data_IF_705661012674
#
_entry.id   IF_705661012674
#
_cell.length_a   1.000
_cell.length_b   1.000
_cell.length_c   1.000
_cell.angle_alpha   90.00
_cell.angle_beta   90.00
_cell.angle_gamma   90.00
#
_symmetry.space_group_name_H-M   'P 1'
#
loop_
_entity.id
_entity.type
_entity.pdbx_description
1 polymer ?
#
# COMPACT_ATOMS: atom_id res chain seq x y z
N UNK A 1 1.93 -6.06 26.80
CA UNK A 1 1.37 -4.66 25.58
C UNK A 1 0.86 -5.53 24.58
N UNK A 2 -0.41 -6.10 24.67
CA UNK A 2 -1.13 -6.46 23.06
C UNK A 2 -1.33 -5.80 22.22
N UNK A 3 -0.20 -5.60 21.50
CA UNK A 3 -0.39 -4.39 20.01
C UNK A 3 -0.87 -4.66 19.00
N UNK A 4 -1.86 -4.37 18.57
CA UNK A 4 -2.45 -4.35 16.72
C UNK A 4 -1.80 -3.97 16.19
N UNK A 5 -1.15 -4.78 15.36
CA UNK A 5 -0.42 -5.09 13.65
C UNK A 5 -1.46 -5.25 12.41
N UNK A 6 -1.78 -4.13 11.82
CA UNK A 6 -2.43 -3.50 10.78
C UNK A 6 -1.79 -3.56 9.00
N UNK A 7 -1.55 -4.71 8.57
CA UNK A 7 -0.81 -5.32 7.31
C UNK A 7 -1.59 -5.13 6.36
N UNK A 8 -1.45 -4.87 5.01
CA UNK A 8 -2.39 -5.03 4.21
C UNK A 8 -1.60 -5.66 3.34
N UNK A 9 -2.57 -6.89 2.46
CA UNK A 9 -1.70 -8.12 1.52
C UNK A 9 -2.66 -7.80 0.32
N UNK A 10 -2.21 -7.94 -0.66
CA UNK A 10 -3.16 -8.25 -1.93
C UNK A 10 -3.29 -10.16 -1.78
N UNK A 11 -4.57 -10.11 -2.40
CA UNK A 11 -5.30 -12.08 -1.99
C UNK A 11 -4.95 -12.26 -3.14
N UNK A 12 -4.30 -12.20 -3.74
CA UNK A 12 -3.77 -13.05 -5.48
C UNK A 12 -2.51 -14.26 -4.68
N UNK A 13 -2.96 -15.56 -4.85
CA UNK A 13 -1.51 -16.57 -5.06
C UNK A 13 -0.47 -16.34 -5.17
N UNK A 14 0.28 -15.66 -4.02
CA UNK A 14 1.55 -15.79 -3.98
C UNK A 14 1.93 -17.17 -4.60
N UNK A 15 2.74 -17.79 -5.48
CA UNK A 15 3.16 -19.26 -5.60
C UNK A 15 4.30 -19.50 -4.57
N UNK A 16 4.55 -19.77 -3.64
CA UNK A 16 5.03 -20.30 -2.76
C UNK A 16 5.51 -19.22 -1.47
N UNK A 17 4.57 -18.43 -1.20
CA UNK A 17 5.05 -17.78 0.07
C UNK A 17 4.05 -18.99 1.29
N UNK A 18 4.35 -19.62 2.01
CA UNK A 18 3.90 -20.52 3.00
C UNK A 18 3.04 -19.30 4.07
N UNK A 19 2.94 -18.44 3.95
CA UNK A 19 2.39 -17.68 5.09
C UNK A 19 0.69 -17.35 4.43
N UNK A 20 0.95 -17.10 3.07
CA UNK A 20 -0.65 -16.90 2.12
C UNK A 20 -0.73 -17.37 1.35
N UNK A 21 -1.21 -18.32 1.10
CA UNK A 21 -1.42 -19.09 -0.41
C UNK A 21 -2.95 -19.31 -0.32
N UNK A 22 -3.47 -18.21 -1.26
CA UNK A 22 -5.02 -17.82 -1.58
C UNK A 22 -5.18 -17.51 -3.36
N UNK A 23 -5.93 -19.02 -3.56
CA UNK A 23 -5.77 -18.83 -5.04
C UNK A 23 -6.59 -17.86 -5.58
N UNK A 24 -7.34 -18.51 -6.58
CA UNK A 24 -7.85 -16.61 -7.85
C UNK A 24 -9.28 -16.41 -7.36
N UNK A 25 -9.76 -15.59 -7.17
CA UNK A 25 -11.07 -14.62 -7.38
C UNK A 25 -11.96 -15.87 -7.55
N UNK A 26 -12.86 -15.94 -6.15
CA UNK A 26 -14.08 -16.70 -5.55
C UNK A 26 -13.85 -17.60 -5.36
N UNK A 27 -13.12 -17.96 -4.11
CA UNK A 27 -13.11 -18.86 -3.18
C UNK A 27 -13.29 -18.22 -1.61
N UNK A 28 -14.50 -18.64 -0.40
CA UNK A 28 -14.50 -17.66 0.65
C UNK A 28 -13.05 -17.57 1.54
N UNK A 29 -12.85 -15.96 2.03
CA UNK A 29 -11.53 -15.82 2.54
C UNK A 29 -11.68 -15.89 4.06
N UNK A 30 -12.41 -17.51 4.26
CA UNK A 30 -12.21 -18.35 5.69
C UNK A 30 -11.40 -19.52 5.46
N UNK A 31 -10.84 -19.87 3.92
CA UNK A 31 -9.27 -20.69 4.44
C UNK A 31 -8.15 -19.76 4.68
N UNK A 32 -8.09 -19.59 5.90
CA UNK A 32 -6.67 -19.64 6.17
C UNK A 32 -5.83 -20.79 6.70
N UNK A 33 -4.88 -20.93 5.92
CA UNK A 33 -4.57 -22.51 6.35
C UNK A 33 -4.04 -22.46 8.08
N UNK A 34 -4.68 -23.97 8.24
CA UNK A 34 -4.36 -24.17 10.03
C UNK A 34 -2.67 -24.37 10.68
N UNK A 35 -1.72 -23.61 9.78
CA UNK A 35 -0.30 -23.67 9.99
C UNK A 35 -0.07 -22.01 11.00
N UNK A 36 -0.98 -21.14 10.99
CA UNK A 36 -0.36 -19.88 11.33
C UNK A 36 -0.99 -19.87 12.85
N UNK A 37 0.34 -20.02 13.65
CA UNK A 37 -0.03 -19.56 15.07
C UNK A 37 -0.32 -17.72 15.20
N UNK A 38 -1.79 -17.74 15.21
CA UNK A 38 -2.21 -16.16 16.08
C UNK A 38 -3.13 -16.00 15.16
N UNK A 39 -3.44 -14.54 16.49
CA UNK A 39 -4.69 -14.22 16.01
C UNK A 39 -4.91 -12.75 14.81
N UNK A 40 -5.39 -12.98 13.99
CA UNK A 40 -5.61 -12.76 12.63
C UNK A 40 -7.41 -12.08 12.51
N UNK A 41 -7.49 -11.00 11.65
CA UNK A 41 -8.56 -10.87 11.32
C UNK A 41 -8.43 -10.10 9.55
N UNK A 42 -9.22 -10.86 9.00
CA UNK A 42 -9.08 -10.42 7.21
C UNK A 42 -10.38 -9.68 7.51
N UNK A 43 -10.36 -8.19 6.26
CA UNK A 43 -11.06 -7.17 5.87
C UNK A 43 -11.17 -6.71 4.65
N UNK A 44 -12.17 -6.82 4.33
CA UNK A 44 -11.89 -6.40 2.71
C UNK A 44 -11.52 -4.65 2.04
N UNK A 45 -10.55 -4.58 1.64
CA UNK A 45 -9.94 -3.73 0.98
C UNK A 45 -9.89 -3.58 -0.35
N UNK A 46 -10.48 -2.97 -1.20
CA UNK A 46 -9.84 -2.91 -2.34
C UNK A 46 -8.71 -1.09 -3.01
N UNK A 47 -8.07 -1.21 -2.83
CA UNK A 47 -7.16 0.02 -2.96
C UNK A 47 -7.87 0.74 -4.44
N UNK A 48 -7.88 0.14 -5.56
CA UNK A 48 -8.74 1.23 -6.71
C UNK A 48 -10.01 1.75 -6.58
N UNK A 49 -10.64 1.78 -5.19
CA UNK A 49 -12.04 2.27 -4.41
C UNK A 49 -11.82 2.84 -3.20
N UNK A 50 -11.64 4.05 -3.34
CA UNK A 50 -11.49 5.60 -2.39
C UNK A 50 -12.60 5.25 -1.30
N UNK A 51 -13.82 4.88 -1.76
CA UNK A 51 -15.16 4.24 -0.73
C UNK A 51 -14.52 3.41 -0.37
N UNK A 52 -13.94 2.13 -1.09
CA UNK A 52 -13.26 0.82 -0.45
C UNK A 52 -12.34 1.42 0.92
N UNK A 53 -11.68 1.96 1.21
CA UNK A 53 -10.83 2.36 1.57
C UNK A 53 -11.12 3.14 2.62
N UNK A 54 -12.72 4.06 2.76
CA UNK A 54 -13.40 4.63 3.81
C UNK A 54 -13.92 3.64 4.48
N UNK A 55 -14.59 2.65 3.88
CA UNK A 55 -15.25 1.30 4.67
C UNK A 55 -14.28 0.95 5.43
N UNK A 56 -13.07 0.49 4.61
CA UNK A 56 -11.96 -0.25 5.87
C UNK A 56 -11.99 0.26 6.81
N UNK A 57 -11.48 1.78 6.66
CA UNK A 57 -11.10 2.89 7.68
C UNK A 57 -12.47 2.87 9.12
N UNK A 58 -13.15 2.84 8.70
CA UNK A 58 -14.41 3.37 9.58
C UNK A 58 -14.47 1.59 10.24
N UNK A 59 -14.51 0.61 9.38
CA UNK A 59 -14.19 -0.55 10.54
C UNK A 59 -13.28 -0.76 11.01
N UNK A 60 -12.16 -0.57 11.05
CA UNK A 60 -10.85 -0.96 11.91
C UNK A 60 -10.98 0.37 12.98
N UNK A 61 -11.77 1.97 13.03
CA UNK A 61 -11.64 2.56 13.81
C UNK A 61 -13.06 2.33 14.57
N UNK A 62 -14.01 1.08 14.09
CA UNK A 62 -15.31 0.68 14.96
C UNK A 62 -14.61 -0.77 15.90
N UNK A 63 -13.86 -1.08 15.54
CA UNK A 63 -13.35 -2.63 16.29
C UNK A 63 -12.26 -2.51 17.33
N UNK A 64 -11.34 -1.18 17.07
CA UNK A 64 -10.06 -0.91 17.39
C UNK A 64 -9.81 0.39 18.08
N UNK A 65 -9.51 0.15 18.81
CA UNK A 65 -9.40 1.68 19.82
C UNK A 65 -8.37 1.94 19.86
N UNK A 66 -6.75 1.35 19.63
CA UNK A 66 -5.62 1.71 19.23
C UNK A 66 -4.78 1.00 18.15
N UNK A 67 -3.86 1.25 17.35
CA UNK A 67 -3.01 0.76 16.08
C UNK A 67 -1.63 0.46 16.25
N UNK A 68 -1.06 -0.13 16.60
CA UNK A 68 0.33 -0.38 17.15
C UNK A 68 1.10 0.41 16.03
N UNK A 69 1.44 -0.15 15.00
CA UNK A 69 1.78 0.03 13.43
C UNK A 69 1.07 -0.09 12.13
N UNK A 70 0.94 0.51 11.28
CA UNK A 70 0.04 0.51 10.05
C UNK A 70 1.35 0.19 8.95
N UNK A 71 1.25 -0.61 8.05
CA UNK A 71 1.93 -1.54 6.84
C UNK A 71 1.24 -0.91 6.03
N UNK A 72 1.58 0.17 5.38
CA UNK A 72 1.73 0.25 3.70
C UNK A 72 2.16 -0.72 2.62
N UNK A 73 1.87 -1.42 2.84
CA UNK A 73 2.54 -2.46 1.97
C UNK A 73 1.58 -3.07 0.33
N UNK A 74 0.66 -2.91 0.06
CA UNK A 74 -0.13 -3.67 -1.07
C UNK A 74 0.39 -2.74 -2.14
N UNK A 75 0.14 -3.52 -3.34
CA UNK A 75 0.54 -2.59 -4.60
C UNK A 75 0.32 -3.86 -5.83
N UNK A 76 0.58 -2.89 -7.03
CA UNK A 76 0.67 -3.17 -8.53
C UNK A 76 1.78 -2.74 -9.23
N UNK A 77 2.01 -3.31 -10.40
CA UNK A 77 3.55 -2.95 -10.80
C UNK A 77 3.57 -3.26 -11.66
N UNK A 78 3.57 -2.51 -13.16
CA UNK A 78 3.74 -2.19 -14.32
C UNK A 78 2.95 -3.17 -15.34
N UNK A 79 1.67 -2.05 -15.03
CA UNK A 79 0.14 -2.78 -15.45
C UNK A 79 -0.18 -2.10 -16.39
N UNK A 80 -0.93 -2.04 -17.65
CA UNK A 80 -1.63 -1.79 -18.80
C UNK A 80 -2.14 -0.43 -18.03
N UNK A 81 -2.11 0.76 -18.91
CA UNK A 81 -2.58 2.10 -18.19
C UNK A 81 -4.10 1.60 -18.25
N UNK A 82 -4.62 1.85 -16.99
CA UNK A 82 -6.04 1.60 -16.65
C UNK A 82 -6.38 2.62 -15.43
N UNK A 83 -7.63 3.61 -16.16
CA UNK A 83 -8.30 4.47 -14.79
C UNK A 83 -8.96 3.55 -14.07
N UNK A 84 -8.91 3.95 -12.84
CA UNK A 84 -9.73 3.29 -11.51
C UNK A 84 -10.78 4.02 -12.07
N UNK A 85 -12.04 3.36 -10.61
CA UNK A 85 -13.56 4.45 -11.00
C UNK A 85 -13.67 5.50 -10.29
N UNK A 86 -12.84 6.08 -9.36
CA UNK A 86 -12.40 7.16 -9.03
C UNK A 86 -11.77 8.23 -9.80
N UNK A 87 -11.41 7.90 -11.11
CA UNK A 87 -10.95 8.80 -11.99
C UNK A 87 -9.06 8.91 -11.75
N UNK A 88 -8.45 8.38 -11.15
CA UNK A 88 -7.07 8.04 -11.35
C UNK A 88 -6.18 7.23 -12.03
N UNK A 89 -4.99 7.02 -12.43
CA UNK A 89 -4.16 6.30 -13.13
C UNK A 89 -4.09 4.85 -11.77
N UNK A 90 -4.27 3.54 -12.18
CA UNK A 90 -4.25 2.35 -11.17
C UNK A 90 -3.10 2.25 -10.54
N UNK A 91 -1.95 2.41 -10.86
CA UNK A 91 -0.41 2.18 -10.39
C UNK A 91 -0.55 3.43 -9.12
N UNK A 92 -0.81 4.81 -9.87
CA UNK A 92 -0.44 5.98 -8.99
C UNK A 92 -1.79 5.81 -7.88
N UNK A 93 -3.15 5.58 -7.96
CA UNK A 93 -3.53 4.90 -6.79
C UNK A 93 -3.94 4.42 -5.73
N UNK A 94 -3.05 2.80 -6.82
CA UNK A 94 -3.17 1.94 -5.46
C UNK A 94 -1.94 1.98 -4.72
N UNK A 95 -0.79 1.98 -5.31
CA UNK A 95 0.21 2.54 -4.47
C UNK A 95 0.38 3.42 -3.43
N UNK A 96 0.08 4.68 -4.12
CA UNK A 96 0.06 5.87 -3.14
C UNK A 96 -1.20 6.45 -3.16
N UNK A 97 -2.21 6.86 -3.53
CA UNK A 97 -3.10 7.97 -3.19
C UNK A 97 -4.13 7.42 -1.73
N UNK A 98 -4.70 5.50 -2.11
CA UNK A 98 -5.19 5.32 -1.37
C UNK A 98 -4.52 4.85 0.48
N UNK A 99 -2.99 4.54 -0.10
CA UNK A 99 -2.60 4.48 1.53
C UNK A 99 -2.44 5.81 2.22
N UNK A 100 -2.65 6.70 1.30
CA UNK A 100 -2.29 8.25 1.83
C UNK A 100 -3.54 8.59 2.53
N UNK A 101 -4.63 8.24 1.63
CA UNK A 101 -6.16 8.43 2.12
C UNK A 101 -6.36 7.54 3.16
N UNK A 102 -5.96 6.55 3.64
CA UNK A 102 -5.66 5.15 4.28
C UNK A 102 -5.26 5.39 5.86
N UNK A 103 -4.03 6.08 5.68
CA UNK A 103 -3.11 6.90 6.87
C UNK A 103 -3.65 8.26 7.02
N UNK A 104 -4.27 8.93 7.01
CA UNK A 104 -4.75 10.30 7.21
C UNK A 104 -5.92 9.84 7.89
N UNK A 105 -6.46 8.92 7.86
CA UNK A 105 -7.88 8.40 8.11
C UNK A 105 -7.78 7.83 9.58
N UNK A 106 -7.17 7.34 9.87
CA UNK A 106 -6.29 5.99 10.72
C UNK A 106 -5.38 6.94 11.24
N UNK A 107 -4.91 8.31 11.37
CA UNK A 107 -3.64 8.64 12.40
C UNK A 107 -3.92 8.62 13.35
N UNK A 108 -5.26 9.33 14.24
CA UNK A 108 -5.30 9.37 15.45
C UNK A 108 -5.36 8.42 16.20
N UNK A 109 -5.59 7.24 15.47
CA UNK A 109 -5.42 5.90 16.30
C UNK A 109 -4.08 5.11 16.48
N UNK A 110 -2.97 5.62 15.48
CA UNK A 110 -1.48 4.87 15.32
C UNK A 110 -0.64 5.59 16.96
N UNK A 111 -0.34 4.63 17.38
CA UNK A 111 0.78 4.68 18.02
C UNK A 111 2.56 4.98 18.01
N UNK A 112 2.55 3.90 17.36
CA UNK A 112 3.99 3.97 17.18
C UNK A 112 4.59 4.48 15.75
N UNK A 113 4.23 3.47 14.89
CA UNK A 113 5.08 3.39 13.39
C UNK A 113 4.30 3.37 12.08
N UNK A 114 4.51 3.93 11.09
CA UNK A 114 3.73 4.11 9.73
C UNK A 114 5.18 3.55 9.19
N UNK A 115 4.72 2.46 8.30
CA UNK A 115 5.97 2.27 7.56
C UNK A 115 5.30 1.73 5.62
N UNK A 116 5.69 2.89 5.07
CA UNK A 116 5.40 2.93 3.54
C UNK A 116 6.61 1.99 3.00
N UNK A 117 5.82 0.77 1.71
CA UNK A 117 6.28 -0.18 1.12
C UNK A 117 6.77 0.43 -0.45
N UNK A 118 8.33 1.42 -0.46
CA UNK A 118 8.65 1.60 -1.82
C UNK A 118 9.81 0.73 -2.74
N UNK A 119 10.03 0.97 -3.97
CA UNK A 119 11.00 -0.18 -4.37
C UNK A 119 12.12 0.55 -5.15
N UNK A 120 13.22 -0.11 -5.44
CA UNK A 120 14.04 0.83 -6.25
C UNK A 120 13.73 1.54 -7.62
N UNK A 121 12.51 0.96 -7.95
CA UNK A 121 11.90 1.75 -9.25
C UNK A 121 11.64 2.81 -9.12
N UNK A 122 11.16 3.59 -8.00
CA UNK A 122 11.16 5.03 -7.62
C UNK A 122 12.22 5.61 -8.44
N UNK A 123 13.53 5.30 -8.38
CA UNK A 123 14.42 6.21 -9.49
C UNK A 123 13.97 6.57 -10.71
N UNK A 124 12.96 5.43 -11.58
CA UNK A 124 12.39 6.23 -12.39
C UNK A 124 11.51 7.03 -12.62
N UNK A 125 10.86 7.52 -11.60
CA UNK A 125 9.80 8.67 -10.94
C UNK A 125 10.98 10.02 -10.97
N UNK A 126 11.99 9.85 -10.75
CA UNK A 126 13.28 11.03 -11.06
C UNK A 126 13.01 11.45 -13.03
N UNK A 127 12.76 10.62 -13.55
CA UNK A 127 13.21 10.53 -15.30
C UNK A 127 11.51 10.73 -15.86
N UNK A 128 10.49 10.00 -15.04
CA UNK A 128 9.14 9.74 -16.22
C UNK A 128 8.28 10.93 -15.39
N UNK A 129 8.33 11.37 -14.31
CA UNK A 129 7.04 12.01 -13.48
C UNK A 129 6.98 13.27 -14.62
N UNK A 130 6.19 13.39 -15.07
CA UNK A 130 5.41 14.92 -15.63
C UNK A 130 4.81 15.56 -14.72
N UNK A 131 4.90 16.24 -13.99
CA UNK A 131 4.12 17.72 -13.20
C UNK A 131 2.87 17.90 -13.61
N UNK A 132 3.18 18.43 -15.06
CA UNK A 132 1.81 18.26 -15.93
C UNK A 132 0.55 17.15 -16.13
N UNK A 133 0.88 16.40 -16.02
CA UNK A 133 -0.11 15.17 -16.23
C UNK A 133 0.39 13.75 -15.34
N UNK A 134 0.76 13.82 -14.03
CA UNK A 134 1.22 13.01 -13.03
C UNK A 134 -0.55 11.76 -13.20
N UNK A 135 -1.32 12.09 -13.76
CA UNK A 135 -2.19 11.00 -14.54
C UNK A 135 -1.38 9.77 -15.62
N UNK A 136 -0.85 10.48 -16.51
CA UNK A 136 -0.33 9.79 -17.63
C UNK A 136 -1.22 9.61 -18.74
N UNK A 137 -2.18 10.76 -18.41
CA UNK A 137 -3.20 10.78 -19.76
C UNK A 137 -2.64 10.46 -20.91
N UNK A 138 -1.70 11.51 -21.43
CA UNK A 138 -0.79 12.31 -22.82
C UNK A 138 0.20 11.21 -22.79
N UNK A 139 0.86 10.61 -21.95
CA UNK A 139 1.63 9.61 -22.13
C UNK A 139 1.83 8.60 -21.38
N UNK A 140 1.74 7.01 -21.39
CA UNK A 140 2.10 6.34 -20.36
C UNK A 140 3.24 5.33 -20.69
N UNK A 141 3.79 4.88 -19.94
CA UNK A 141 5.04 3.89 -19.86
C UNK A 141 4.69 3.13 -18.29
N UNK A 142 4.52 2.04 -18.06
CA UNK A 142 3.93 0.82 -17.17
C UNK A 142 4.97 1.10 -15.96
N UNK A 143 6.72 1.36 -16.72
CA UNK A 143 7.57 1.50 -15.29
C UNK A 143 7.47 3.17 -15.38
N UNK A 144 7.35 4.07 -16.10
CA UNK A 144 7.06 5.41 -15.69
C UNK A 144 5.88 6.03 -14.68
N UNK A 145 4.81 5.26 -14.36
CA UNK A 145 3.69 5.23 -13.87
C UNK A 145 4.31 4.82 -12.63
N UNK A 146 4.58 2.76 -12.57
CA UNK A 146 4.86 2.49 -11.72
C UNK A 146 6.10 3.62 -10.63
N UNK A 147 7.16 3.73 -11.32
CA UNK A 147 8.24 4.53 -10.99
C UNK A 147 7.73 6.08 -10.07
N UNK A 148 6.76 7.11 -10.84
CA UNK A 148 5.67 7.95 -10.25
C UNK A 148 5.56 7.46 -8.94
N UNK A 149 4.74 6.47 -8.86
CA UNK A 149 3.79 6.10 -7.69
C UNK A 149 4.64 5.71 -6.41
N UNK A 150 5.88 5.08 -6.69
CA UNK A 150 7.17 4.69 -6.05
C UNK A 150 7.81 6.13 -5.19
N UNK A 151 8.43 7.06 -6.08
CA UNK A 151 8.37 8.01 -5.83
C UNK A 151 7.42 8.93 -5.16
N UNK A 152 6.50 8.92 -5.29
CA UNK A 152 5.39 9.92 -4.39
C UNK A 152 5.39 8.76 -2.75
N UNK A 153 5.38 7.43 -2.67
CA UNK A 153 5.33 6.87 -1.52
C UNK A 153 6.85 7.31 -0.82
N UNK A 154 7.62 7.61 -1.03
CA UNK A 154 9.16 8.26 -0.49
C UNK A 154 8.65 9.71 -0.27
N UNK A 155 8.19 10.33 -1.06
CA UNK A 155 8.30 12.52 -0.62
C UNK A 155 6.78 12.19 0.10
N UNK A 156 6.07 11.45 0.18
CA UNK A 156 4.87 11.40 1.07
C UNK A 156 5.30 11.03 2.45
N UNK A 157 6.33 9.56 2.75
CA UNK A 157 6.80 9.30 4.22
C UNK A 157 7.56 10.40 4.90
N UNK A 158 8.74 11.68 3.66
CA UNK A 158 9.73 12.25 4.37
C UNK A 158 8.24 13.64 4.58
N UNK A 159 7.73 13.90 4.25
CA UNK A 159 6.48 14.80 4.42
C UNK A 159 5.65 14.89 5.45
N UNK A 160 5.13 13.31 5.44
CA UNK A 160 4.42 13.27 6.81
C UNK A 160 5.25 13.14 7.97
N UNK A 161 6.52 12.80 8.25
CA UNK A 161 7.49 12.81 9.33
C UNK A 161 7.74 14.47 10.29
N UNK A 162 8.34 15.11 8.42
CA UNK A 162 7.52 16.45 8.97
C UNK A 162 6.58 16.74 9.38
N UNK A 163 5.65 16.78 9.62
CA UNK A 163 3.85 16.98 9.66
C UNK A 163 4.07 16.34 11.07
N UNK A 164 4.07 15.41 11.12
CA UNK A 164 4.75 14.87 12.62
C UNK A 164 5.18 15.40 13.86
N UNK A 165 6.35 15.66 13.14
CA UNK A 165 7.53 16.38 13.95
C UNK A 165 6.70 17.97 14.54
N UNK A 166 6.05 18.43 13.53
CA UNK A 166 5.67 19.80 13.73
C UNK A 166 3.97 19.95 14.66
N UNK A 167 3.62 18.64 14.51
CA UNK A 167 2.27 18.09 15.52
C UNK A 167 2.96 18.30 16.94
N UNK A 168 1.99 18.95 18.04
CA UNK A 168 2.51 18.76 19.66
C UNK A 168 2.12 17.36 19.79
N UNK A 169 0.63 17.11 18.98
CA UNK A 169 -0.17 15.76 19.30
C UNK A 169 0.84 14.62 19.08
N UNK A 170 1.46 14.09 17.79
CA UNK A 170 2.13 13.50 17.17
C UNK A 170 3.93 12.78 17.24
N UNK A 171 4.03 14.21 17.37
CA UNK A 171 5.52 14.52 17.68
C UNK A 171 6.06 13.44 18.93
N UNK A 172 7.38 12.51 18.55
CA UNK A 172 7.96 11.67 19.73
C UNK A 172 6.93 10.75 19.75
N UNK A 173 5.88 10.18 19.45
CA UNK A 173 5.14 8.99 19.51
C UNK A 173 5.07 8.37 18.01
N UNK A 174 4.66 8.84 17.21
CA UNK A 174 4.50 8.30 15.83
C UNK A 174 5.76 8.50 14.95
N UNK A 175 6.47 7.41 14.34
CA UNK A 175 7.69 7.56 13.36
C UNK A 175 7.28 6.63 12.16
N UNK A 176 7.41 7.41 11.02
CA UNK A 176 6.99 7.38 9.92
C UNK A 176 8.56 6.89 9.05
N UNK A 177 8.24 5.20 8.55
CA UNK A 177 9.60 5.03 7.34
C UNK A 177 8.90 4.94 6.47
N UNK A 178 10.17 4.79 5.12
CA UNK A 178 10.08 3.86 3.79
C UNK A 178 10.90 3.28 3.55
N UNK A 179 10.69 1.57 3.27
CA UNK A 179 11.94 0.77 2.80
C UNK A 179 11.30 0.63 1.49
N UNK A 180 12.24 -0.19 1.03
CA UNK A 180 12.35 -0.99 -0.15
C UNK A 180 13.06 -2.51 0.39
N UNK A 181 11.91 -3.76 -0.25
CA UNK A 181 12.45 -4.94 0.39
C UNK A 181 13.12 -6.12 -0.67
N UNK A 182 14.17 -5.20 -1.28
CA UNK A 182 14.99 -5.98 -2.25
C UNK A 182 13.98 -6.18 -3.45
N UNK A 183 14.62 -7.17 -4.38
CA UNK A 183 14.05 -8.53 -5.31
C UNK A 183 13.51 -8.93 -4.25
N UNK A 184 12.23 -9.48 -4.53
CA UNK A 184 11.50 -10.52 -4.15
C UNK A 184 10.77 -11.80 -5.15
N UNK A 185 10.79 -12.38 -4.85
CA UNK A 185 9.61 -13.47 -5.97
C UNK A 185 8.41 -13.18 -5.42
N UNK A 186 7.40 -12.52 -6.31
CA UNK A 186 5.93 -12.43 -6.05
C UNK A 186 5.04 -11.91 -7.23
N UNK A 187 4.40 -12.39 -6.99
CA UNK A 187 3.54 -12.04 -8.39
C UNK A 187 2.91 -10.79 -8.73
N UNK A 188 3.57 -9.44 -8.32
CA UNK A 188 4.37 -8.55 -8.88
C UNK A 188 4.99 -8.13 -10.17
N UNK A 189 5.26 -9.40 -10.54
CA UNK A 189 6.70 -9.71 -11.66
C UNK A 189 5.61 -10.31 -12.90
N UNK A 190 4.23 -10.58 -12.94
CA UNK A 190 2.94 -11.45 -13.82
C UNK A 190 3.19 -10.27 -15.11
N UNK A 191 3.90 -9.37 -15.17
CA UNK A 191 3.77 -8.08 -16.19
C UNK A 191 5.16 -7.79 -16.42
N UNK A 192 6.17 -8.00 -15.77
CA UNK A 192 7.59 -7.95 -16.01
C UNK A 192 7.95 -8.54 -17.14
N UNK A 193 8.91 -7.77 -18.05
CA UNK A 193 9.81 -8.67 -19.41
C UNK A 193 10.05 -9.75 -18.68
N UNK A 194 9.79 -11.12 -19.32
CA UNK A 194 10.36 -12.32 -18.56
C UNK A 194 11.89 -12.07 -18.73
N UNK A 195 12.62 -12.29 -18.22
CA UNK A 195 14.21 -12.52 -17.76
C UNK A 195 14.25 -13.48 -18.19
N UNK A 196 15.23 -13.53 -19.76
CA UNK A 196 15.79 -14.98 -20.38
C UNK A 196 17.18 -15.31 -19.37
#
# INVERSE_FOLDING_TARGET
MEGTLLSMCSVRPCCNCPLVQLSPANKNLNEANDSMSGKYLVLPLDLQSLESVRSFAAKILEDFSEIAILINNAGIMLTPYEETKDGFESQFQTNYLSHFLLTSLLLDKIQNRIVNVSSCGHKLGYYCTDWNDLQKKEFYTPEGAYGTSKAAVILFTRYLQIKINESPQYKGKISVFSLHPGMIYTDLYVNAPSFV
#
